data_IF_124614242998
#
_entry.id   IF_124614242998
#
_cell.length_a   1.000
_cell.length_b   1.000
_cell.length_c   1.000
_cell.angle_alpha   90.00
_cell.angle_beta   90.00
_cell.angle_gamma   90.00
#
_symmetry.space_group_name_H-M   'P 1'
#
loop_
_entity.id
_entity.type
_entity.pdbx_description
1 polymer ?
#
# COMPACT_ATOMS: atom_id res chain seq x y z
N UNK A 1 6.33 -60.69 23.18
CA UNK A 1 5.28 -59.78 23.09
C UNK A 1 4.88 -60.09 21.41
N UNK A 2 4.01 -59.95 20.54
CA UNK A 2 3.78 -59.78 19.88
C UNK A 2 3.70 -58.33 19.22
N UNK A 3 4.44 -57.94 18.26
CA UNK A 3 4.39 -56.75 18.05
C UNK A 3 3.33 -56.52 16.92
N UNK A 4 2.21 -56.09 17.35
CA UNK A 4 1.16 -55.53 16.10
C UNK A 4 1.78 -54.61 15.03
N UNK A 5 1.63 -55.05 13.94
CA UNK A 5 2.34 -54.30 13.15
C UNK A 5 0.84 -53.67 12.34
N UNK A 6 1.08 -52.41 11.70
CA UNK A 6 0.09 -51.47 11.15
C UNK A 6 0.20 -52.18 9.56
N UNK A 7 -1.73 -52.12 9.48
CA UNK A 7 -1.83 -52.67 8.10
C UNK A 7 -2.06 -51.63 7.33
N UNK A 8 -1.63 -51.84 5.59
CA UNK A 8 -1.58 -50.85 4.93
C UNK A 8 -2.78 -50.17 4.72
N UNK A 9 -3.82 -50.94 5.07
CA UNK A 9 -5.23 -50.17 4.71
C UNK A 9 -5.03 -48.96 5.92
N UNK A 10 -4.78 -49.15 7.32
CA UNK A 10 -4.80 -48.10 7.95
C UNK A 10 -4.34 -46.78 7.78
N UNK A 11 -2.87 -47.41 7.02
CA UNK A 11 -1.77 -46.53 6.55
C UNK A 11 -2.14 -45.82 5.63
N UNK A 12 -2.81 -46.05 4.51
CA UNK A 12 -3.90 -45.76 3.90
C UNK A 12 -4.86 -44.76 3.53
N UNK A 13 -5.55 -45.05 4.82
CA UNK A 13 -6.91 -43.72 5.10
C UNK A 13 -6.46 -43.03 6.13
N UNK A 14 -5.54 -43.06 6.80
CA UNK A 14 -4.78 -42.08 7.71
C UNK A 14 -4.26 -40.77 6.15
N UNK A 15 -3.89 -41.52 5.40
CA UNK A 15 -2.84 -40.49 4.34
C UNK A 15 -3.67 -40.07 3.34
N UNK A 16 -5.29 -40.27 3.06
CA UNK A 16 -6.39 -39.84 2.89
C UNK A 16 -6.97 -39.05 3.23
N UNK A 17 -7.07 -38.96 4.34
CA UNK A 17 -7.92 -38.02 5.53
C UNK A 17 -7.04 -36.87 5.44
N UNK A 18 -5.96 -37.21 6.19
CA UNK A 18 -5.03 -35.79 5.71
C UNK A 18 -4.70 -35.00 4.35
N UNK A 19 -4.50 -35.71 3.55
CA UNK A 19 -4.80 -35.07 2.12
C UNK A 19 -5.89 -34.46 1.81
N UNK A 20 -7.17 -34.92 2.36
CA UNK A 20 -8.71 -34.34 2.05
C UNK A 20 -8.51 -32.97 3.34
N UNK A 21 -8.09 -33.13 4.36
CA UNK A 21 -7.90 -32.00 5.19
C UNK A 21 -6.70 -30.86 4.48
N UNK A 22 -6.36 -31.08 4.12
CA UNK A 22 -5.00 -30.44 3.47
C UNK A 22 -5.25 -29.67 2.25
N UNK A 23 -6.24 -30.30 1.41
CA UNK A 23 -6.89 -29.80 0.44
C UNK A 23 -7.63 -28.46 0.59
N UNK A 24 -8.48 -28.50 1.46
CA UNK A 24 -9.08 -27.47 2.43
C UNK A 24 -8.70 -26.53 3.02
N UNK A 25 -7.65 -26.96 3.66
CA UNK A 25 -6.97 -26.08 4.03
C UNK A 25 -6.06 -25.15 3.96
N UNK A 26 -4.69 -25.03 2.81
CA UNK A 26 -3.93 -24.66 2.22
C UNK A 26 -5.04 -23.23 1.80
N UNK A 27 -6.00 -23.29 0.80
CA UNK A 27 -6.86 -22.57 -0.01
C UNK A 27 -7.78 -21.26 1.14
N UNK A 28 -8.05 -22.08 2.40
CA UNK A 28 -8.37 -21.03 3.51
C UNK A 28 -7.50 -20.35 4.34
N UNK A 29 -6.46 -20.89 4.29
CA UNK A 29 -5.05 -19.94 5.13
C UNK A 29 -4.82 -19.53 4.75
N UNK A 30 -4.44 -19.40 2.85
CA UNK A 30 -3.48 -18.44 2.18
C UNK A 30 -4.83 -17.23 2.03
N UNK A 31 -6.18 -17.21 1.81
CA UNK A 31 -6.89 -16.21 2.33
C UNK A 31 -6.30 -15.75 3.23
N UNK A 32 -6.55 -16.39 4.26
CA UNK A 32 -6.31 -15.78 5.72
C UNK A 32 -4.91 -14.74 6.26
N UNK A 33 -3.83 -15.46 4.93
CA UNK A 33 -2.56 -15.15 5.62
C UNK A 33 -2.76 -13.21 4.44
N UNK A 34 -3.28 -13.41 3.56
CA UNK A 34 -3.60 -12.24 2.49
C UNK A 34 -4.25 -11.30 3.23
N UNK A 35 -5.47 -11.38 3.76
CA UNK A 35 -6.46 -10.86 4.64
C UNK A 35 -5.16 -9.95 6.00
N UNK A 36 -4.77 -10.64 6.49
CA UNK A 36 -3.57 -10.38 7.70
C UNK A 36 -2.91 -9.64 6.59
N UNK A 37 -1.59 -9.47 6.07
CA UNK A 37 -1.31 -8.54 5.22
C UNK A 37 -1.28 -7.47 4.45
N UNK A 38 -2.92 -7.33 4.58
CA UNK A 38 -3.99 -5.89 4.20
C UNK A 38 -4.76 -5.53 5.47
N UNK A 39 -4.60 -6.16 6.30
CA UNK A 39 -4.46 -5.16 7.62
C UNK A 39 -3.36 -4.70 7.90
N UNK A 40 -2.40 -5.05 7.82
CA UNK A 40 -0.89 -4.63 8.24
C UNK A 40 -0.67 -3.46 7.57
N UNK A 41 -1.15 -3.28 6.10
CA UNK A 41 -1.10 -2.62 4.88
C UNK A 41 -1.81 -1.22 5.24
N UNK A 42 -3.09 -1.17 5.90
CA UNK A 42 -4.36 -0.21 6.15
C UNK A 42 -3.42 0.41 7.80
N UNK A 43 -3.03 -0.63 8.69
CA UNK A 43 -2.34 -0.31 9.68
C UNK A 43 -1.21 0.89 9.40
N UNK A 44 -0.43 0.24 8.38
CA UNK A 44 0.72 1.42 7.92
C UNK A 44 0.46 2.56 7.39
N UNK A 45 -0.92 2.58 6.72
CA UNK A 45 -1.03 3.95 6.10
C UNK A 45 -1.56 4.79 6.95
N UNK A 46 -2.09 4.30 8.33
CA UNK A 46 -2.79 4.80 9.33
C UNK A 46 -1.13 5.77 10.23
N UNK A 47 -0.52 5.04 10.73
CA UNK A 47 1.16 5.49 10.91
C UNK A 47 1.65 6.18 10.06
N UNK A 48 1.76 6.13 8.55
CA UNK A 48 2.27 7.12 7.27
C UNK A 48 1.23 8.77 7.66
N UNK A 49 0.04 8.92 7.78
CA UNK A 49 -0.45 9.42 7.59
C UNK A 49 -1.11 10.57 9.20
N UNK A 50 -0.60 9.85 10.05
CA UNK A 50 -0.56 10.79 11.67
C UNK A 50 1.04 11.09 11.50
N UNK A 51 2.33 10.08 10.94
CA UNK A 51 3.45 11.32 10.67
C UNK A 51 3.59 12.14 9.86
N UNK A 52 2.90 12.25 9.24
CA UNK A 52 2.34 13.64 7.91
C UNK A 52 2.00 14.27 8.69
N UNK A 53 0.52 14.14 9.82
CA UNK A 53 0.24 15.28 10.72
C UNK A 53 1.42 15.87 11.43
N UNK A 54 2.10 15.04 12.03
CA UNK A 54 3.01 15.67 13.28
C UNK A 54 3.90 16.29 12.40
N UNK A 55 4.23 15.86 11.00
CA UNK A 55 5.45 16.85 10.65
C UNK A 55 4.80 18.00 9.94
N UNK A 56 3.24 18.32 9.54
CA UNK A 56 2.85 19.39 9.31
C UNK A 56 2.62 20.46 10.65
N UNK A 57 2.25 19.51 11.84
CA UNK A 57 2.33 20.49 12.83
C UNK A 57 3.68 21.09 13.19
N UNK A 58 5.12 20.39 13.05
CA UNK A 58 6.32 20.84 13.45
C UNK A 58 6.78 22.01 12.54
N UNK A 59 6.08 22.10 11.22
CA UNK A 59 7.22 22.91 10.04
C UNK A 59 5.81 23.59 9.45
N UNK A 60 5.23 24.36 10.58
CA UNK A 60 3.89 25.61 9.85
C UNK A 60 3.14 25.24 8.86
N UNK A 61 2.81 24.01 9.49
CA UNK A 61 1.45 23.73 8.36
C UNK A 61 2.06 22.82 7.38
N UNK A 62 3.32 23.03 6.67
CA UNK A 62 3.94 22.21 5.77
C UNK A 62 3.87 21.08 5.70
N UNK A 63 3.18 20.47 4.77
CA UNK A 63 3.66 18.61 4.73
C UNK A 63 5.00 18.17 3.70
N UNK A 64 5.71 17.53 3.97
CA UNK A 64 6.81 16.74 2.94
C UNK A 64 6.34 17.08 1.37
N UNK A 65 7.15 17.34 0.92
CA UNK A 65 7.03 17.35 -0.80
C UNK A 65 7.63 16.38 -1.40
N UNK A 66 7.25 15.88 -2.25
CA UNK A 66 7.97 14.88 -3.63
C UNK A 66 8.02 15.75 -4.63
N UNK A 67 9.35 15.41 -4.89
CA UNK A 67 10.00 15.91 -6.27
C UNK A 67 9.31 14.99 -7.77
N UNK A 68 8.75 13.84 -7.38
CA UNK A 68 8.26 13.01 -8.48
C UNK A 68 7.14 12.29 -8.21
N UNK A 69 5.59 12.20 -8.89
CA UNK A 69 4.43 11.61 -8.71
C UNK A 69 5.26 9.87 -8.87
N UNK A 70 5.02 9.64 -7.43
CA UNK A 70 5.17 8.24 -7.49
C UNK A 70 6.40 8.02 -6.70
N UNK A 71 6.90 6.68 -6.82
CA UNK A 71 8.30 6.48 -6.41
C UNK A 71 9.53 6.85 -7.65
N UNK A 72 10.36 7.10 -7.15
CA UNK A 72 11.04 7.64 -5.51
C UNK A 72 10.94 8.76 -5.00
N UNK A 73 9.98 8.42 -3.63
CA UNK A 73 9.88 9.53 -2.60
C UNK A 73 10.57 9.99 -1.55
N UNK A 74 12.10 10.29 -1.93
CA UNK A 74 13.12 10.30 -0.93
C UNK A 74 12.60 11.58 0.13
N UNK A 75 12.33 12.61 -0.17
CA UNK A 75 12.07 13.89 1.29
C UNK A 75 10.52 13.27 1.57
N UNK A 76 10.08 12.63 1.72
CA UNK A 76 9.03 11.94 2.15
C UNK A 76 9.16 10.84 3.24
N UNK A 77 9.92 10.10 2.33
CA UNK A 77 10.16 8.96 3.08
C UNK A 77 10.82 9.60 4.54
N UNK A 78 12.43 9.93 3.79
CA UNK A 78 13.44 10.70 5.12
C UNK A 78 12.49 12.00 5.70
N UNK A 79 11.26 12.73 5.34
CA UNK A 79 11.40 13.60 5.92
C UNK A 79 10.31 13.42 7.48
N UNK A 80 9.33 12.09 6.69
CA UNK A 80 8.39 11.56 7.77
C UNK A 80 9.24 10.73 8.87
N UNK A 81 10.52 9.83 8.30
CA UNK A 81 10.67 8.77 9.22
C UNK A 81 11.52 9.46 10.79
N UNK A 82 11.05 10.30 11.12
CA UNK A 82 11.58 10.92 12.45
C UNK A 82 10.30 10.33 13.24
N UNK A 83 9.22 10.69 12.64
CA UNK A 83 7.72 10.57 13.23
C UNK A 83 7.14 9.10 13.13
N UNK A 84 7.94 8.34 12.52
CA UNK A 84 7.76 6.70 11.76
C UNK A 84 8.51 5.86 12.74
N UNK A 85 9.53 6.18 12.48
CA UNK A 85 10.86 5.49 12.99
C UNK A 85 10.81 4.06 12.96
N UNK A 86 10.42 3.33 11.92
CA UNK A 86 10.12 2.21 11.00
C UNK A 86 10.18 2.35 9.58
N UNK A 87 11.01 1.27 9.23
CA UNK A 87 11.05 1.76 7.36
C UNK A 87 10.18 0.90 6.98
N UNK A 88 10.12 -0.74 7.84
CA UNK A 88 8.83 -1.37 7.70
C UNK A 88 7.30 -0.92 7.30
N UNK A 89 7.01 0.32 7.95
CA UNK A 89 5.91 0.87 7.31
C UNK A 89 5.88 1.60 6.44
N UNK A 90 6.59 1.63 5.78
CA UNK A 90 6.78 2.41 4.56
C UNK A 90 6.28 1.20 3.44
N UNK A 91 6.55 -0.24 3.33
CA UNK A 91 5.80 -1.19 2.50
C UNK A 91 4.70 -1.92 2.99
N UNK A 92 3.60 -1.74 1.88
CA UNK A 92 3.06 -2.90 2.49
C UNK A 92 3.08 -4.16 1.67
N UNK A 93 3.15 -5.29 2.82
CA UNK A 93 3.02 -6.49 2.29
C UNK A 93 2.84 -7.45 1.75
N UNK A 94 1.38 -6.67 1.05
CA UNK A 94 0.54 -7.66 0.06
C UNK A 94 1.28 -6.88 -1.26
N UNK A 95 2.12 -5.71 -1.49
CA UNK A 95 2.51 -5.55 -2.85
C UNK A 95 3.82 -5.64 -2.66
N UNK A 96 4.75 -5.97 -3.68
CA UNK A 96 6.17 -6.54 -3.85
C UNK A 96 6.44 -5.98 -4.98
N UNK A 97 5.93 -5.95 -5.85
CA UNK A 97 5.69 -5.37 -7.57
C UNK A 97 5.11 -4.43 -7.98
N UNK A 98 5.55 -3.12 -8.51
CA UNK A 98 4.43 -2.13 -9.70
C UNK A 98 4.50 -2.70 -11.04
N UNK A 99 5.37 -3.49 -11.92
CA UNK A 99 4.74 -3.83 -12.55
C UNK A 99 6.06 -4.72 -13.01
N UNK A 100 5.73 -5.54 -14.37
CA UNK A 100 6.90 -6.82 -14.88
C UNK A 100 8.38 -5.99 -15.59
N UNK A 101 8.05 -4.67 -15.26
CA UNK A 101 9.43 -3.66 -15.48
C UNK A 101 9.96 -2.64 -14.33
N UNK A 102 9.60 -2.78 -13.00
CA UNK A 102 9.70 -2.08 -12.16
C UNK A 102 10.78 -2.69 -11.21
N UNK A 103 11.00 -1.89 -10.27
CA UNK A 103 11.91 -2.48 -9.42
C UNK A 103 10.62 -3.44 -8.11
N UNK A 104 11.55 -4.09 -7.44
CA UNK A 104 10.12 -4.86 -6.53
C UNK A 104 10.17 -3.19 -5.15
N UNK A 105 9.17 -3.63 -5.32
CA UNK A 105 8.70 -2.82 -3.51
C UNK A 105 8.95 -3.31 -2.57
N UNK A 106 9.45 -3.88 -2.25
CA UNK A 106 9.82 -5.26 -1.08
C UNK A 106 10.64 -4.43 0.22
N UNK A 107 11.15 -4.48 0.85
CA UNK A 107 11.56 -3.69 2.28
C UNK A 107 12.87 -4.14 2.04
N UNK A 108 13.79 -3.28 1.26
CA UNK A 108 15.39 -3.69 0.70
C UNK A 108 16.37 -2.58 1.35
N UNK A 109 17.37 -2.30 1.97
CA UNK A 109 18.34 -1.27 1.95
C UNK A 109 18.43 -0.79 0.46
N UNK A 110 18.56 -0.97 -0.38
CA UNK A 110 18.29 -0.31 -1.90
C UNK A 110 17.36 0.41 -2.13
N UNK A 111 16.16 -0.45 -2.27
CA UNK A 111 15.10 0.69 -2.10
C UNK A 111 14.57 1.79 -1.35
N UNK A 112 14.67 1.14 0.31
CA UNK A 112 14.71 2.63 0.97
C UNK A 112 15.88 3.63 0.63
N UNK A 113 17.10 3.02 0.52
CA UNK A 113 18.16 4.50 -0.33
C UNK A 113 17.40 5.38 -1.27
N UNK A 114 16.95 4.69 -2.05
CA UNK A 114 16.05 5.39 -3.26
C UNK A 114 15.07 5.95 -3.14
N UNK A 115 14.62 5.82 -1.73
CA UNK A 115 12.79 6.54 -1.85
C UNK A 115 11.74 5.84 -1.99
N UNK A 116 12.07 3.97 -2.41
CA UNK A 116 11.33 3.46 -3.21
C UNK A 116 10.48 2.94 -2.09
N UNK A 117 9.48 3.32 -1.79
CA UNK A 117 8.04 2.76 -0.71
C UNK A 117 6.77 2.44 -1.45
N UNK A 118 6.01 1.65 -0.54
CA UNK A 118 5.19 0.45 -0.87
C UNK A 118 3.86 1.27 -1.17
N UNK A 119 3.89 2.81 -0.97
CA UNK A 119 2.59 3.33 -1.08
C UNK A 119 2.82 5.01 -1.87
N UNK A 120 2.15 5.35 -2.39
CA UNK A 120 1.63 6.47 -2.41
C UNK A 120 1.50 7.59 -1.79
N UNK A 121 2.13 8.84 -1.64
CA UNK A 121 1.82 10.13 -1.30
C UNK A 121 1.34 11.16 -2.21
N UNK A 122 0.36 12.13 -1.62
CA UNK A 122 -0.45 12.94 -2.33
C UNK A 122 -0.10 14.65 -1.91
N UNK A 123 1.35 14.97 -1.67
CA UNK A 123 1.84 15.82 -1.46
C UNK A 123 3.31 16.30 -2.52
N UNK A 124 2.67 17.08 -3.71
CA UNK A 124 3.41 17.26 -4.58
C UNK A 124 3.70 18.71 -5.10
N UNK A 125 5.06 19.24 -5.83
CA UNK A 125 5.06 20.69 -6.06
C UNK A 125 4.57 20.74 -7.63
N UNK A 126 4.57 19.57 -7.94
CA UNK A 126 3.59 19.85 -9.41
C UNK A 126 2.89 18.38 -9.94
N UNK A 127 1.78 18.85 -10.73
CA UNK A 127 0.83 17.99 -11.31
C UNK A 127 1.23 17.82 -12.81
N UNK A 128 1.19 16.17 -12.97
CA UNK A 128 1.89 15.74 -13.89
C UNK A 128 0.70 15.72 -14.79
N UNK A 129 0.55 16.34 -16.45
CA UNK A 129 -0.24 16.84 -17.22
C UNK A 129 -1.20 15.64 -17.57
N UNK A 130 -1.09 14.29 -16.83
CA UNK A 130 -1.83 12.93 -17.27
C UNK A 130 -2.68 12.25 -16.36
N UNK A 131 -3.25 12.97 -15.38
CA UNK A 131 -3.38 12.25 -13.82
C UNK A 131 -5.32 12.37 -13.48
N UNK A 132 -5.86 13.58 -14.55
CA UNK A 132 -7.09 14.06 -13.96
C UNK A 132 -7.11 14.51 -12.18
N UNK A 133 -8.29 15.14 -12.26
CA UNK A 133 -8.40 16.85 -12.50
C UNK A 133 -8.34 17.31 -11.01
N UNK A 134 -7.15 17.79 -11.23
CA UNK A 134 -6.65 19.31 -9.89
C UNK A 134 -5.75 20.76 -10.18
N UNK A 135 -6.33 20.45 -11.52
CA UNK A 135 -6.07 21.66 -12.61
C UNK A 135 -6.97 22.99 -11.49
N UNK A 136 -6.26 23.52 -10.86
CA UNK A 136 -6.47 25.20 -10.74
C UNK A 136 -4.75 25.20 -9.85
N UNK A 137 -3.66 25.36 -10.32
CA UNK A 137 -2.57 26.20 -9.70
C UNK A 137 -2.20 26.50 -8.20
N UNK A 138 -1.08 25.58 -7.54
CA UNK A 138 -0.95 25.38 -6.15
C UNK A 138 0.17 25.56 -5.74
N UNK A 139 0.78 26.38 -5.29
CA UNK A 139 2.28 26.09 -4.85
C UNK A 139 2.29 25.11 -3.22
N UNK A 140 3.54 24.90 -2.86
CA UNK A 140 3.30 23.28 -1.94
C UNK A 140 2.21 23.63 -0.90
N UNK A 141 1.14 22.76 -0.70
CA UNK A 141 0.21 22.87 0.66
C UNK A 141 0.63 23.39 2.08
N UNK A 142 0.12 23.85 2.62
CA UNK A 142 -0.61 23.89 3.95
C UNK A 142 -1.77 23.49 4.57
N UNK A 143 -1.20 22.75 5.56
CA UNK A 143 -2.40 21.69 6.71
C UNK A 143 -3.64 22.82 6.69
N UNK A 144 -3.37 23.92 6.91
CA UNK A 144 -4.50 24.82 6.58
C UNK A 144 -5.38 24.63 5.63
N UNK A 145 -5.15 24.21 4.35
CA UNK A 145 -5.99 23.69 2.96
C UNK A 145 -6.30 22.52 3.56
N UNK A 146 -5.96 21.88 4.34
CA UNK A 146 -6.55 20.49 4.77
C UNK A 146 -7.71 20.25 5.95
N UNK A 147 -8.29 21.08 5.49
CA UNK A 147 -9.88 21.51 6.18
C UNK A 147 -10.80 21.03 5.36
N UNK A 148 -9.95 20.41 3.99
CA UNK A 148 -11.59 19.83 3.36
C UNK A 148 -11.57 18.38 3.47
N UNK A 149 -12.31 17.83 4.21
CA UNK A 149 -12.28 16.38 4.50
C UNK A 149 -12.15 15.41 3.42
N UNK A 150 -12.86 16.03 1.97
CA UNK A 150 -12.69 14.82 0.90
C UNK A 150 -11.29 15.04 0.12
N UNK A 151 -10.03 15.73 0.91
CA UNK A 151 -9.08 15.83 0.15
C UNK A 151 -7.75 14.23 0.85
N UNK A 152 -7.66 12.94 0.26
CA UNK A 152 -6.76 12.09 0.63
C UNK A 152 -5.08 12.65 0.58
N UNK A 153 -4.35 11.42 1.36
CA UNK A 153 -2.80 11.98 1.99
C UNK A 153 -2.10 11.06 1.03
N UNK A 154 -2.77 9.50 1.55
CA UNK A 154 -2.01 8.63 0.72
C UNK A 154 -2.92 7.35 0.26
N UNK A 155 -2.15 6.45 -0.60
CA UNK A 155 -2.64 5.08 -1.22
C UNK A 155 -2.13 4.59 -0.77
N UNK A 156 -2.24 2.98 -1.25
CA UNK A 156 -1.69 1.78 -1.41
C UNK A 156 -1.90 1.57 -2.75
N UNK A 157 -1.07 1.13 -3.39
CA UNK A 157 -0.67 0.79 -4.73
C UNK A 157 -1.33 -0.71 -5.30
N UNK A 158 -2.65 -0.90 -4.36
CA UNK A 158 -3.49 -2.43 -4.78
C UNK A 158 -4.35 -2.45 -6.62
N UNK A 159 -3.45 -2.16 -7.53
CA UNK A 159 -4.09 -2.58 -8.60
C UNK A 159 -3.33 -2.92 -9.88
N UNK A 160 -3.79 -3.45 -11.40
CA UNK A 160 -2.46 -3.62 -11.92
C UNK A 160 -2.16 -1.89 -12.70
N UNK A 161 -0.79 -1.61 -12.47
CA UNK A 161 -0.94 -0.78 -13.06
C UNK A 161 -0.53 -0.69 -14.89
N UNK A 162 -1.23 0.15 -15.14
CA UNK A 162 -1.30 0.87 -16.50
C UNK A 162 0.32 1.82 -17.27
N UNK A 163 1.20 1.52 -17.77
CA UNK A 163 2.13 2.53 -18.27
C UNK A 163 1.56 3.51 -19.11
N UNK A 164 1.21 4.64 -18.61
CA UNK A 164 0.79 5.81 -19.49
C UNK A 164 1.69 6.72 -19.64
N UNK A 165 3.01 7.12 -19.45
CA UNK A 165 3.62 8.42 -19.04
C UNK A 165 5.13 8.33 -17.83
N UNK A 166 5.39 6.96 -17.82
CA UNK A 166 6.75 6.84 -16.76
C UNK A 166 6.50 7.18 -15.07
N UNK A 167 5.00 7.02 -15.02
CA UNK A 167 5.01 6.88 -13.99
C UNK A 167 3.67 5.72 -13.46
N UNK A 168 3.48 4.54 -12.10
CA UNK A 168 2.33 4.12 -12.42
C UNK A 168 1.13 4.99 -11.86
N UNK A 169 0.22 4.84 -12.18
CA UNK A 169 -1.14 5.21 -12.05
C UNK A 169 -2.18 4.58 -12.07
N UNK A 170 -2.89 4.91 -10.46
CA UNK A 170 -3.68 4.23 -10.17
C UNK A 170 -4.92 4.40 -10.97
N UNK A 171 -5.39 5.27 -11.53
CA UNK A 171 -6.84 6.11 -12.14
C UNK A 171 -7.16 4.67 -13.67
N UNK A 172 -6.00 3.78 -14.05
CA UNK A 172 -6.63 2.82 -14.77
C UNK A 172 -6.64 1.77 -14.32
N UNK A 173 -6.94 1.40 -13.07
CA UNK A 173 -7.21 -0.17 -12.33
C UNK A 173 -8.72 -0.73 -12.87
N UNK A 174 -8.60 -2.23 -13.18
CA UNK A 174 -9.69 -2.77 -13.54
C UNK A 174 -11.12 -1.88 -12.44
N UNK A 175 -12.16 -2.30 -12.94
CA UNK A 175 -13.72 -2.00 -11.92
C UNK A 175 -13.40 -2.62 -11.02
N UNK A 176 -13.38 -3.92 -10.76
CA UNK A 176 -13.17 -5.00 -9.81
C UNK A 176 -11.81 -4.63 -8.97
N UNK A 177 -10.98 -3.67 -8.87
CA UNK A 177 -9.86 -3.21 -8.26
C UNK A 177 -10.64 -2.48 -6.86
N UNK A 178 -9.85 -2.70 -5.62
CA UNK A 178 -10.18 -1.70 -4.47
C UNK A 178 -8.55 -1.13 -3.85
N UNK A 179 -8.49 0.23 -3.42
CA UNK A 179 -7.60 1.04 -3.02
C UNK A 179 -7.39 1.11 -1.55
N UNK A 180 -6.77 0.74 -0.46
CA UNK A 180 -6.67 1.85 0.52
C UNK A 180 -6.07 3.12 0.66
N UNK A 181 -6.90 4.46 0.90
CA UNK A 181 -6.95 5.51 0.95
C UNK A 181 -6.80 5.96 2.31
N UNK A 182 -6.00 7.27 2.55
CA UNK A 182 -6.30 7.70 4.11
C UNK A 182 -6.18 9.15 3.47
N UNK A 183 -7.15 9.52 4.21
CA UNK A 183 -7.21 10.98 4.47
C UNK A 183 -6.87 11.78 5.17
N UNK A 184 -6.60 12.95 4.87
CA UNK A 184 -6.05 14.16 6.00
C UNK A 184 -6.58 13.86 7.30
N UNK A 185 -7.92 13.66 7.80
CA UNK A 185 -8.42 13.58 9.39
C UNK A 185 -7.58 12.04 9.92
N UNK A 186 -6.83 11.50 9.29
CA UNK A 186 -6.10 10.11 10.22
C UNK A 186 -7.13 9.07 9.66
N UNK A 187 -8.37 9.07 9.05
CA UNK A 187 -9.01 7.83 8.50
C UNK A 187 -8.26 7.24 7.07
N UNK A 188 -8.62 5.80 7.44
CA UNK A 188 -7.81 5.12 6.28
C UNK A 188 -9.57 3.92 6.07
N UNK A 189 -9.92 4.60 4.78
CA UNK A 189 -10.53 3.57 4.03
C UNK A 189 -10.46 2.89 2.86
N UNK A 190 -10.91 1.63 2.64
CA UNK A 190 -10.99 0.91 1.47
C UNK A 190 -11.90 1.11 0.56
N UNK A 191 -11.49 1.58 -0.46
CA UNK A 191 -12.34 2.37 -2.06
C UNK A 191 -12.90 1.65 -2.81
N UNK A 192 -13.73 0.66 -3.35
CA UNK A 192 -14.12 -0.37 -4.34
C UNK A 192 -14.63 1.19 -5.07
N UNK A 193 -13.88 0.24 -6.81
CA UNK A 193 -13.97 0.91 -7.96
C UNK A 193 -12.90 1.29 -8.51
N UNK A 194 -12.78 1.93 -9.39
CA UNK A 194 -11.50 2.80 -10.47
C UNK A 194 -11.72 4.08 -9.53
N UNK A 195 -10.45 4.68 -9.08
CA UNK A 195 -9.97 5.67 -8.96
C UNK A 195 -10.49 6.62 -9.23
N UNK A 196 -10.51 6.48 -11.07
CA UNK A 196 -11.58 8.15 -11.52
C UNK A 196 -12.83 7.82 -11.61
N UNK A 197 -13.29 6.73 -11.40
CA UNK A 197 -14.43 6.92 -11.07
C UNK A 197 -15.16 7.17 -9.66
N UNK A 198 -14.36 6.96 -8.22
CA UNK A 198 -14.89 7.48 -6.71
C UNK A 198 -14.26 8.83 -6.76
N UNK A 199 -12.87 9.41 -7.26
CA UNK A 199 -12.59 10.29 -6.81
C UNK A 199 -13.11 11.59 -8.54
N UNK A 200 -14.14 12.21 -8.13
CA UNK A 200 -14.28 13.04 -9.37
C UNK A 200 -14.09 14.99 -8.70
#
# INVERSE_FOLDING_TARGET
MRRRGFTLIELLVVIAIIAILAAILFPVFARARESARRTSCVSNLSQLCKAAMMYGSDYDEFLPVGVTQGNPMPNVSFGLYPYVKSEAAYYCPSVDILSTYDPTLAHTPDNWAAGNVGYYFWSMDGIHPHTGPFIVRHPPRRLSLASEPDLWMWSDVFGQFFWSQGAPFAHQMPKWSFTNVAFMDGHVKAISGRPVEVFK
#
